data_IF_168904171682
#
_entry.id   IF_168904171682
#
_cell.length_a   1.000
_cell.length_b   1.000
_cell.length_c   1.000
_cell.angle_alpha   90.00
_cell.angle_beta   90.00
_cell.angle_gamma   90.00
#
_symmetry.space_group_name_H-M   'P 1'
#
loop_
_entity.id
_entity.type
_entity.pdbx_description
1 polymer ?
#
# COMPACT_ATOMS: atom_id res chain seq x y z
N UNK A 1 -36.54 8.85 6.40
CA UNK A 1 -38.53 9.59 6.34
C UNK A 1 -39.06 8.14 7.57
N UNK A 2 -39.84 9.22 8.56
CA UNK A 2 -40.27 9.06 9.83
C UNK A 2 -41.82 8.57 9.08
N UNK A 3 -42.08 7.20 10.00
CA UNK A 3 -43.43 6.81 9.36
C UNK A 3 -45.14 7.62 9.57
N UNK A 4 -44.54 8.51 10.06
CA UNK A 4 -46.57 9.28 10.48
C UNK A 4 -46.70 10.58 9.63
N UNK A 5 -46.23 11.22 8.77
CA UNK A 5 -46.44 12.50 7.65
C UNK A 5 -45.44 12.27 6.67
N UNK A 6 -46.10 11.78 6.01
CA UNK A 6 -45.75 11.45 4.23
C UNK A 6 -45.46 12.74 3.82
N UNK A 7 -44.46 13.65 4.11
CA UNK A 7 -43.74 14.53 3.68
C UNK A 7 -42.34 14.45 3.30
N UNK A 8 -41.94 14.66 2.38
CA UNK A 8 -40.31 14.54 2.48
C UNK A 8 -39.40 15.38 3.05
N UNK A 9 -38.48 15.12 3.48
CA UNK A 9 -37.92 15.83 4.41
C UNK A 9 -37.21 16.97 3.56
N UNK A 10 -36.56 18.10 3.72
CA UNK A 10 -35.95 19.35 3.81
C UNK A 10 -35.12 18.72 3.41
N UNK A 11 -33.90 18.67 1.98
CA UNK A 11 -32.98 18.81 2.13
C UNK A 11 -32.11 20.27 2.58
N UNK A 12 -31.04 20.14 3.66
CA UNK A 12 -30.04 21.35 3.76
C UNK A 12 -29.68 21.41 2.14
N UNK A 13 -29.24 22.61 1.70
CA UNK A 13 -28.32 23.00 0.80
C UNK A 13 -26.79 22.57 1.10
N UNK A 14 -26.73 21.12 0.14
CA UNK A 14 -25.02 21.13 -0.01
C UNK A 14 -24.86 21.99 -0.84
N UNK A 15 -23.33 22.49 -0.34
CA UNK A 15 -22.61 23.37 -1.28
C UNK A 15 -22.24 22.71 -2.41
N UNK A 16 -22.81 23.46 -3.44
CA UNK A 16 -22.23 22.84 -5.03
C UNK A 16 -21.09 22.52 -5.25
N UNK A 17 -20.90 21.04 -5.48
CA UNK A 17 -19.58 21.06 -6.42
C UNK A 17 -19.71 21.59 -7.67
N UNK A 18 -18.83 22.41 -7.99
CA UNK A 18 -18.73 23.17 -9.59
C UNK A 18 -18.43 22.07 -10.60
N UNK A 19 -19.52 22.00 -11.39
CA UNK A 19 -20.31 21.37 -12.43
C UNK A 19 -19.07 21.71 -13.69
N UNK A 20 -18.46 20.80 -14.55
CA UNK A 20 -17.55 20.87 -15.73
C UNK A 20 -18.31 21.37 -17.24
N UNK A 21 -18.41 22.68 -17.24
CA UNK A 21 -18.66 23.10 -18.32
C UNK A 21 -18.55 21.54 -19.89
N UNK A 22 -18.81 21.49 -20.37
CA UNK A 22 -18.86 20.16 -21.44
C UNK A 22 -18.47 21.39 -23.02
N UNK A 23 -17.82 21.54 -23.62
CA UNK A 23 -17.20 21.93 -24.96
C UNK A 23 -16.54 21.25 -25.52
N UNK A 24 -17.02 20.42 -26.44
CA UNK A 24 -16.06 20.20 -27.94
C UNK A 24 -15.15 20.96 -28.61
N UNK A 25 -14.36 20.59 -29.18
CA UNK A 25 -13.15 20.82 -29.69
C UNK A 25 -12.27 21.82 -30.40
N UNK A 26 -11.35 22.04 -29.37
CA UNK A 26 -9.93 22.49 -30.19
C UNK A 26 -9.14 23.20 -29.08
N UNK A 27 -7.54 22.86 -29.46
CA UNK A 27 -6.75 22.98 -28.01
C UNK A 27 -6.72 22.90 -26.67
N UNK A 28 -6.05 21.91 -26.48
CA UNK A 28 -5.48 21.41 -25.14
C UNK A 28 -4.79 22.13 -24.20
N UNK A 29 -4.69 23.32 -23.39
CA UNK A 29 -4.28 23.86 -22.66
C UNK A 29 -4.95 23.92 -21.55
N UNK A 30 -5.37 23.01 -20.63
CA UNK A 30 -6.27 23.15 -19.36
C UNK A 30 -5.27 23.34 -18.60
N UNK A 31 -5.66 24.11 -17.66
CA UNK A 31 -4.65 24.75 -16.34
C UNK A 31 -3.82 23.99 -15.49
N UNK A 32 -3.66 22.72 -15.80
CA UNK A 32 -2.26 21.85 -14.98
C UNK A 32 -0.86 22.26 -16.25
N UNK A 33 -1.15 22.85 -17.56
CA UNK A 33 0.24 22.73 -18.71
C UNK A 33 0.93 23.41 -18.44
N UNK A 34 1.00 24.60 -17.34
CA UNK A 34 1.95 25.54 -17.37
C UNK A 34 2.60 25.43 -16.21
N UNK A 35 3.05 23.79 -15.48
CA UNK A 35 3.42 23.78 -14.16
C UNK A 35 4.72 22.94 -15.02
N UNK A 36 4.75 22.29 -16.14
CA UNK A 36 5.38 20.96 -16.84
C UNK A 36 6.25 21.20 -17.89
N UNK A 37 6.40 22.94 -18.34
CA UNK A 37 6.83 23.13 -19.72
C UNK A 37 7.94 24.33 -19.08
N UNK A 38 9.52 23.96 -18.57
CA UNK A 38 10.36 24.31 -18.52
C UNK A 38 11.57 23.21 -18.53
N UNK A 39 12.14 22.29 -19.62
CA UNK A 39 13.63 22.03 -19.55
C UNK A 39 14.39 23.01 -19.89
N UNK A 40 15.15 23.18 -18.48
CA UNK A 40 16.67 23.99 -18.48
C UNK A 40 17.26 22.76 -17.06
N UNK A 41 18.07 22.00 -17.41
CA UNK A 41 18.80 20.91 -16.84
C UNK A 41 20.11 22.01 -16.33
N UNK A 42 20.16 22.61 -15.36
CA UNK A 42 21.39 22.89 -14.14
C UNK A 42 20.51 23.72 -13.27
N UNK A 43 21.17 23.07 -11.69
CA UNK A 43 20.37 23.83 -10.53
C UNK A 43 19.28 23.87 -10.40
N UNK A 44 18.58 22.43 -9.93
CA UNK A 44 17.51 22.29 -9.21
C UNK A 44 17.66 23.06 -8.02
N UNK A 45 17.46 24.61 -7.90
CA UNK A 45 17.72 25.06 -6.61
C UNK A 45 16.70 24.40 -5.44
N UNK A 46 17.53 23.56 -4.71
CA UNK A 46 16.81 23.28 -3.47
C UNK A 46 16.26 23.96 -3.41
N UNK A 47 14.93 23.63 -2.70
CA UNK A 47 13.96 24.48 -1.93
C UNK A 47 14.38 24.52 -0.87
N UNK A 48 14.76 25.61 -0.58
CA UNK A 48 15.38 26.10 0.37
C UNK A 48 14.24 26.17 1.46
N UNK A 49 14.81 25.23 2.56
CA UNK A 49 13.82 25.00 3.48
C UNK A 49 13.50 26.47 4.47
N UNK A 50 12.05 26.04 4.57
CA UNK A 50 11.10 27.64 4.82
C UNK A 50 11.89 28.43 6.10
N UNK A 51 12.43 29.58 6.23
CA UNK A 51 13.18 29.99 7.25
C UNK A 51 12.75 29.53 8.77
N UNK A 52 13.78 28.94 9.68
CA UNK A 52 13.14 28.49 10.76
C UNK A 52 12.27 29.34 11.52
N UNK A 53 12.54 30.69 11.55
CA UNK A 53 12.01 31.90 12.38
C UNK A 53 11.23 33.18 11.52
N UNK A 54 10.01 32.92 10.93
CA UNK A 54 9.38 33.66 10.33
C UNK A 54 9.40 35.15 11.13
N UNK A 55 9.94 36.20 11.00
CA UNK A 55 9.81 36.84 12.10
C UNK A 55 9.08 38.37 11.31
N UNK A 56 8.00 38.85 12.09
CA UNK A 56 7.15 39.85 11.17
C UNK A 56 8.05 41.55 11.77
N UNK A 57 8.03 41.65 10.42
CA UNK A 57 9.16 43.06 10.11
C UNK A 57 8.12 44.67 9.94
N UNK A 58 7.99 44.52 11.44
CA UNK A 58 7.76 45.76 11.97
C UNK A 58 6.88 45.73 13.70
N UNK A 59 6.86 46.92 14.40
CA UNK A 59 5.81 46.94 15.62
C UNK A 59 4.94 46.52 15.00
N UNK A 60 4.10 45.82 15.60
CA UNK A 60 2.67 45.03 15.39
C UNK A 60 1.85 45.68 16.59
N UNK A 61 0.82 46.45 16.14
CA UNK A 61 -0.16 46.77 17.08
C UNK A 61 -1.00 45.65 17.92
N UNK A 62 -0.97 46.43 19.45
CA UNK A 62 -1.67 45.26 20.16
C UNK A 62 -2.76 44.18 19.50
N UNK A 63 -3.49 44.86 18.75
CA UNK A 63 -4.84 44.07 17.92
C UNK A 63 -4.23 43.10 17.24
N UNK A 64 -2.72 43.11 15.99
CA UNK A 64 -2.44 42.76 15.02
C UNK A 64 -1.73 41.18 16.28
N UNK A 65 -1.24 41.89 17.17
CA UNK A 65 -0.69 41.08 18.16
C UNK A 65 -1.33 39.75 18.46
N UNK A 66 -2.57 40.38 18.80
CA UNK A 66 -3.76 39.13 19.22
C UNK A 66 -4.20 38.32 17.80
N UNK A 67 -4.65 38.74 17.15
CA UNK A 67 -4.99 38.70 16.06
C UNK A 67 -3.76 37.60 15.25
N UNK A 68 -2.50 37.52 15.26
CA UNK A 68 -1.24 36.45 15.06
C UNK A 68 -1.33 35.45 16.20
N UNK A 69 -2.18 35.80 17.24
CA UNK A 69 -1.78 34.42 18.08
C UNK A 69 -2.98 33.28 18.22
N UNK A 70 -4.15 34.67 18.09
CA UNK A 70 -5.69 33.41 17.28
C UNK A 70 -4.91 32.69 15.88
N UNK A 71 -4.64 32.74 15.19
CA UNK A 71 -3.89 32.41 14.09
C UNK A 71 -3.16 30.93 14.33
N UNK A 72 -2.44 31.33 15.06
CA UNK A 72 -1.22 29.97 15.63
C UNK A 72 -2.06 29.03 15.94
N UNK A 73 -3.04 29.54 17.06
CA UNK A 73 -3.95 28.38 17.53
C UNK A 73 -4.56 27.67 16.88
N UNK A 74 -5.12 28.54 15.79
CA UNK A 74 -6.24 27.88 14.78
C UNK A 74 -5.26 26.90 13.72
N UNK A 75 -3.98 27.27 13.55
CA UNK A 75 -3.39 26.39 12.89
C UNK A 75 -2.94 24.84 13.52
N UNK A 76 -2.59 25.36 14.97
CA UNK A 76 -2.23 23.68 15.54
C UNK A 76 -3.33 23.13 16.20
N UNK A 77 -4.42 23.83 15.90
CA UNK A 77 -5.30 23.16 16.36
C UNK A 77 -5.96 21.81 15.03
N UNK A 78 -5.84 22.60 14.16
CA UNK A 78 -6.26 22.17 12.66
C UNK A 78 -5.02 20.85 12.42
N UNK A 79 -3.83 21.33 12.48
CA UNK A 79 -2.60 20.55 12.67
C UNK A 79 -2.99 19.16 13.28
N UNK A 80 -3.22 19.67 14.19
CA UNK A 80 -3.39 18.24 15.16
C UNK A 80 -4.62 17.48 15.17
N UNK A 81 -5.81 17.63 14.29
CA UNK A 81 -6.42 17.11 13.82
C UNK A 81 -6.16 16.31 12.84
N UNK A 82 -5.71 17.15 11.84
CA UNK A 82 -4.82 16.11 10.47
C UNK A 82 -3.77 15.22 11.04
N UNK A 83 -3.28 15.51 11.84
CA UNK A 83 -2.03 14.71 12.12
C UNK A 83 -2.48 13.17 13.15
N UNK A 84 -4.17 13.29 13.37
CA UNK A 84 -4.25 12.04 14.46
C UNK A 84 -5.23 11.26 12.73
N UNK A 85 -5.72 12.14 12.30
CA UNK A 85 -6.18 11.21 11.13
C UNK A 85 -5.26 10.50 10.02
N UNK A 86 -4.13 11.50 10.04
CA UNK A 86 -2.67 10.53 8.97
C UNK A 86 -2.51 9.01 9.84
N UNK A 87 -2.19 9.41 10.90
CA UNK A 87 -1.89 8.49 11.99
C UNK A 87 -2.93 7.15 11.55
N UNK A 88 -4.00 7.36 11.84
CA UNK A 88 -5.41 6.22 11.73
C UNK A 88 -5.24 5.61 10.13
N UNK A 89 -5.36 6.78 9.03
CA UNK A 89 -5.07 6.55 7.31
C UNK A 89 -4.11 5.79 6.53
N UNK A 90 -2.76 5.88 7.55
CA UNK A 90 -1.42 5.35 6.95
C UNK A 90 -1.37 4.01 7.13
N UNK A 91 -1.65 3.11 8.47
CA UNK A 91 -1.55 1.95 8.49
C UNK A 91 -2.89 0.91 7.91
N UNK A 92 -4.49 1.79 7.50
CA UNK A 92 -5.22 1.30 6.73
C UNK A 92 -4.95 1.14 5.50
N UNK A 93 -4.41 2.29 4.49
CA UNK A 93 -3.89 1.83 3.64
C UNK A 93 -2.66 0.98 3.06
N UNK A 94 -1.78 1.02 4.25
CA UNK A 94 -0.63 -0.24 3.92
C UNK A 94 -1.67 -1.14 4.18
N UNK A 95 -2.70 -1.58 5.02
CA UNK A 95 -3.56 -3.15 5.30
C UNK A 95 -4.01 -3.21 3.97
N UNK A 96 -5.27 -2.40 3.52
CA UNK A 96 -5.49 -2.24 2.39
C UNK A 96 -4.41 -2.93 0.77
N UNK A 97 -3.90 -2.30 0.90
CA UNK A 97 -2.77 -1.96 -0.79
C UNK A 97 -2.02 -3.33 -0.35
N UNK A 98 -1.07 -3.36 0.53
CA UNK A 98 0.11 -3.85 0.51
C UNK A 98 -0.47 -5.42 0.99
N UNK A 99 -1.10 -5.98 2.40
CA UNK A 99 -0.88 -7.00 3.29
C UNK A 99 -2.51 -7.75 2.81
N UNK A 100 -3.54 -7.35 2.68
CA UNK A 100 -5.07 -7.73 1.88
C UNK A 100 -4.63 -8.13 0.53
N UNK A 101 -3.68 -7.43 -0.22
CA UNK A 101 -3.71 -7.60 -1.58
C UNK A 101 -2.79 -9.09 -1.65
N UNK A 102 -1.43 -8.67 -0.96
CA UNK A 102 -0.77 -9.97 -0.79
C UNK A 102 -1.44 -11.10 -0.55
N UNK A 103 -2.08 -10.81 0.74
CA UNK A 103 -3.04 -12.11 1.33
C UNK A 103 -3.90 -13.07 0.12
N UNK A 104 -4.50 -11.89 -0.65
CA UNK A 104 -5.45 -12.02 -1.69
C UNK A 104 -4.74 -13.26 -2.59
N UNK A 105 -3.81 -12.23 -3.16
CA UNK A 105 -3.09 -12.67 -4.56
C UNK A 105 -1.96 -13.65 -4.73
N UNK A 106 -1.42 -13.98 -3.22
CA UNK A 106 -0.03 -15.08 -3.01
C UNK A 106 -0.25 -16.21 -3.63
N UNK A 107 -1.68 -16.77 -3.11
CA UNK A 107 -1.99 -17.78 -3.52
C UNK A 107 -1.99 -18.11 -4.84
N UNK A 108 -3.05 -16.78 -5.48
CA UNK A 108 -2.53 -17.50 -7.04
C UNK A 108 -1.59 -17.00 -7.87
N UNK A 109 -0.40 -15.98 -7.43
CA UNK A 109 0.68 -15.92 -8.23
C UNK A 109 1.72 -17.58 -7.43
N UNK A 110 1.41 -17.76 -6.52
CA UNK A 110 2.44 -18.88 -6.06
C UNK A 110 2.02 -19.91 -7.27
N UNK A 111 0.58 -20.36 -7.27
CA UNK A 111 0.15 -21.72 -8.24
C UNK A 111 0.44 -21.40 -9.56
N UNK A 112 0.88 -20.37 -10.34
CA UNK A 112 0.94 -19.91 -11.25
C UNK A 112 2.28 -19.82 -12.02
N UNK A 113 3.25 -19.57 -10.37
CA UNK A 113 4.93 -19.90 -10.43
C UNK A 113 5.19 -21.35 -10.15
N UNK A 114 4.84 -21.99 -9.58
CA UNK A 114 4.93 -23.47 -9.28
C UNK A 114 4.55 -24.50 -10.32
N UNK A 115 3.69 -23.98 -11.11
CA UNK A 115 2.88 -24.57 -12.57
C UNK A 115 3.46 -24.27 -13.72
N UNK A 116 4.55 -23.68 -13.66
CA UNK A 116 5.56 -23.14 -14.79
C UNK A 116 6.23 -24.17 -15.14
N UNK A 117 5.73 -25.06 -16.31
CA UNK A 117 6.62 -26.33 -16.76
C UNK A 117 8.02 -26.14 -16.48
N UNK A 118 9.27 -24.60 -16.81
CA UNK A 118 10.30 -25.16 -17.21
C UNK A 118 10.76 -25.19 -15.80
N UNK A 119 10.26 -24.88 -14.75
CA UNK A 119 10.74 -25.39 -13.12
C UNK A 119 10.10 -26.38 -12.70
N UNK A 120 9.49 -26.96 -13.21
CA UNK A 120 8.51 -27.89 -12.27
C UNK A 120 9.56 -29.34 -12.34
N UNK A 121 10.19 -29.81 -13.01
CA UNK A 121 10.61 -31.34 -13.04
C UNK A 121 11.98 -30.70 -11.75
N UNK A 122 12.77 -29.34 -11.64
CA UNK A 122 13.49 -29.16 -10.91
C UNK A 122 13.18 -28.81 -9.26
N UNK A 123 11.97 -28.38 -9.30
CA UNK A 123 11.09 -27.80 -7.95
C UNK A 123 10.46 -29.00 -7.41
N UNK A 124 10.13 -30.30 -8.30
CA UNK A 124 10.03 -31.54 -7.78
C UNK A 124 10.94 -32.68 -7.27
N UNK A 125 12.07 -32.37 -7.73
CA UNK A 125 13.43 -32.98 -7.53
C UNK A 125 13.75 -33.47 -6.00
N UNK A 126 13.74 -34.51 -4.94
CA UNK A 126 14.45 -34.85 -4.31
C UNK A 126 14.99 -34.10 -3.59
N UNK A 127 15.47 -34.17 -2.30
CA UNK A 127 17.13 -34.20 -2.35
C UNK A 127 17.60 -35.40 -1.73
N UNK A 128 19.06 -34.77 -2.16
CA UNK A 128 20.17 -36.38 -2.04
C UNK A 128 20.31 -36.64 -0.80
N UNK A 129 19.83 -36.01 0.04
CA UNK A 129 20.03 -37.11 1.84
C UNK A 129 18.93 -38.06 1.74
N UNK A 130 17.66 -37.57 0.83
CA UNK A 130 16.55 -38.53 1.04
C UNK A 130 16.88 -39.62 0.36
N UNK A 131 17.01 -39.20 -1.10
CA UNK A 131 17.51 -40.39 -2.00
C UNK A 131 18.92 -41.32 -1.54
N UNK A 132 19.26 -40.71 -0.77
CA UNK A 132 20.65 -41.64 0.08
C UNK A 132 19.93 -42.81 1.18
N UNK A 133 19.42 -42.05 2.01
CA UNK A 133 18.30 -42.86 3.23
C UNK A 133 17.52 -43.90 2.70
N UNK A 134 16.78 -43.24 1.61
CA UNK A 134 15.92 -44.44 1.01
C UNK A 134 16.75 -45.84 0.21
N UNK A 135 17.73 -45.62 -0.09
CA UNK A 135 18.65 -46.57 -1.00
C UNK A 135 19.24 -47.86 0.53
N UNK A 136 19.11 -46.79 1.42
CA UNK A 136 19.79 -47.48 2.56
C UNK A 136 18.57 -48.44 3.17
N UNK A 137 17.80 -48.00 3.42
CA UNK A 137 16.79 -48.71 4.11
C UNK A 137 16.34 -49.80 2.95
N UNK A 138 16.06 -49.67 1.69
CA UNK A 138 16.43 -50.58 0.86
C UNK A 138 16.99 -51.63 0.84
N UNK A 139 18.23 -51.27 0.77
CA UNK A 139 18.97 -52.60 0.90
C UNK A 139 19.21 -53.04 2.31
N UNK A 140 18.79 -52.64 3.56
CA UNK A 140 18.34 -53.50 4.49
C UNK A 140 17.20 -54.19 4.35
N UNK A 141 16.18 -53.49 4.24
CA UNK A 141 15.34 -54.94 4.02
C UNK A 141 15.34 -56.06 3.02
N UNK A 142 16.04 -56.04 1.84
CA UNK A 142 17.04 -56.74 0.89
C UNK A 142 17.55 -57.94 1.94
N UNK A 143 18.10 -56.94 2.36
CA UNK A 143 19.12 -58.25 3.48
C UNK A 143 18.51 -58.74 4.52
N UNK A 144 17.16 -57.89 5.57
CA UNK A 144 16.64 -58.66 5.99
C UNK A 144 15.15 -60.00 5.29
N UNK A 145 15.53 -59.32 4.19
CA UNK A 145 14.15 -60.46 3.50
C UNK A 145 15.22 -61.73 3.21
N UNK A 146 16.08 -61.80 2.43
CA UNK A 146 17.24 -62.88 2.18
C UNK A 146 17.29 -64.01 3.60
N UNK A 147 17.63 -63.20 4.80
CA UNK A 147 17.96 -63.54 5.91
C UNK A 147 16.64 -64.53 6.49
N UNK A 148 15.91 -64.09 6.49
CA UNK A 148 14.13 -64.65 6.19
C UNK A 148 13.84 -65.66 5.42
N UNK A 149 14.18 -66.01 3.99
CA UNK A 149 14.35 -67.18 2.98
C UNK A 149 15.27 -68.01 3.68
N UNK A 150 16.48 -67.59 3.90
CA UNK A 150 17.48 -68.78 4.96
C UNK A 150 16.98 -69.27 6.11
N UNK A 151 16.38 -68.72 6.84
CA UNK A 151 15.96 -69.08 7.99
C UNK A 151 14.28 -70.25 7.86
N UNK A 152 13.79 -69.79 6.98
CA UNK A 152 12.51 -70.46 6.36
C UNK A 152 12.60 -71.90 5.66
N UNK A 153 14.12 -71.80 4.99
CA UNK A 153 14.49 -72.89 4.44
C UNK A 153 15.45 -73.98 5.36
N UNK A 154 15.51 -73.93 6.60
CA UNK A 154 15.77 -74.93 7.60
C UNK A 154 15.31 -75.07 8.98
N UNK A 155 14.13 -74.39 8.52
CA UNK A 155 13.00 -74.89 9.31
C UNK A 155 12.07 -76.24 8.73
#
# INVERSE_FOLDING_TARGET
>A
VDPKTGKPLASTPRAASPTVPDADSAGNSGFFGSFFAAKNKKKAAAMEAPPPTLKASGTLSERENIEVEVIKLLISSYYNIVKRTMIDMVPKAVMLNLVQFTKDEMQRELLENMYRTDTLDDLLKESDFTIRRRKECQQMVESLSKASEIVSQVQ
#
